data_IF_218240192739
#
_entry.id   IF_218240192739
#
_cell.length_a   1.000
_cell.length_b   1.000
_cell.length_c   1.000
_cell.angle_alpha   90.00
_cell.angle_beta   90.00
_cell.angle_gamma   90.00
#
_symmetry.space_group_name_H-M   'P 1'
#
loop_
_entity.id
_entity.type
_entity.pdbx_description
1 polymer ?
#
# COMPACT_ATOMS: atom_id res chain seq x y z
N UNK A 1 26.95 -17.04 30.66
CA UNK A 1 26.52 -15.62 30.88
C UNK A 1 26.76 -14.92 29.68
N UNK A 2 25.58 -14.63 28.95
CA UNK A 2 26.49 -13.91 27.43
C UNK A 2 26.88 -12.92 27.54
N UNK A 3 27.98 -12.77 27.20
CA UNK A 3 29.22 -11.82 26.98
C UNK A 3 28.86 -10.28 25.91
N UNK A 4 27.70 -10.36 26.39
CA UNK A 4 27.06 -9.08 25.34
C UNK A 4 27.52 -7.67 25.60
N UNK A 5 28.71 -7.44 24.43
CA UNK A 5 29.52 -6.05 24.67
C UNK A 5 28.31 -4.99 23.88
N UNK A 6 28.88 -3.47 24.49
CA UNK A 6 28.33 -2.82 23.21
C UNK A 6 29.04 -3.45 21.85
N UNK A 7 29.95 -3.72 21.45
CA UNK A 7 30.61 -3.90 20.28
C UNK A 7 29.50 -4.69 19.74
N UNK A 8 29.12 -5.91 20.53
CA UNK A 8 28.02 -7.08 20.16
C UNK A 8 26.61 -6.59 19.63
N UNK A 9 26.28 -5.77 19.89
CA UNK A 9 24.87 -4.95 19.42
C UNK A 9 25.07 -4.31 18.31
N UNK A 10 26.06 -3.47 17.77
CA UNK A 10 26.49 -2.41 16.81
C UNK A 10 26.79 -3.62 15.23
N UNK A 11 27.81 -4.86 15.31
CA UNK A 11 27.70 -5.74 14.69
C UNK A 11 26.41 -6.48 14.85
N UNK A 12 25.92 -6.58 15.54
CA UNK A 12 24.05 -7.24 15.13
C UNK A 12 23.24 -6.13 14.13
N UNK A 13 23.59 -5.07 14.49
CA UNK A 13 22.31 -4.08 13.69
C UNK A 13 23.42 -3.96 12.35
N UNK A 14 24.70 -3.89 12.68
CA UNK A 14 25.33 -4.07 11.49
C UNK A 14 24.86 -5.14 9.51
N UNK A 15 24.62 -6.26 10.52
CA UNK A 15 25.11 -7.33 9.72
C UNK A 15 23.22 -7.87 9.28
N UNK A 16 22.48 -7.39 10.19
CA UNK A 16 21.09 -7.16 9.76
C UNK A 16 20.72 -6.66 8.51
N UNK A 17 21.41 -5.69 8.25
CA UNK A 17 21.32 -4.51 7.03
C UNK A 17 19.97 -3.84 6.65
N UNK A 18 19.92 -2.87 5.73
CA UNK A 18 18.75 -2.49 5.41
C UNK A 18 17.66 -3.45 4.80
N UNK A 19 17.84 -4.68 4.53
CA UNK A 19 16.69 -5.52 3.70
C UNK A 19 15.75 -5.73 5.60
N UNK A 20 16.69 -5.87 6.40
CA UNK A 20 15.87 -6.17 8.11
C UNK A 20 15.14 -4.35 8.26
N UNK A 21 16.10 -3.69 8.46
CA UNK A 21 15.83 -2.52 8.85
C UNK A 21 14.75 -1.62 8.57
N UNK A 22 14.46 -1.96 7.12
CA UNK A 22 13.44 -1.68 6.38
C UNK A 22 12.06 -2.78 5.81
N UNK A 23 11.95 -3.60 6.28
CA UNK A 23 11.03 -4.58 5.92
C UNK A 23 9.76 -4.57 5.95
N UNK A 24 9.49 -4.07 6.91
CA UNK A 24 7.74 -3.04 7.39
C UNK A 24 7.70 -1.24 6.47
N UNK A 25 8.65 -1.19 5.73
CA UNK A 25 8.71 0.22 4.78
C UNK A 25 7.24 0.41 4.25
N UNK A 26 6.67 -1.00 3.39
CA UNK A 26 5.59 -0.76 2.89
C UNK A 26 4.57 0.30 3.82
N UNK A 27 4.03 -0.46 4.95
CA UNK A 27 3.00 0.21 5.75
C UNK A 27 2.93 1.92 6.23
N UNK A 28 4.35 2.07 5.82
CA UNK A 28 4.50 3.88 5.43
C UNK A 28 3.87 4.33 4.30
N UNK A 29 3.66 3.61 3.40
CA UNK A 29 3.35 3.88 1.77
C UNK A 29 1.89 3.60 1.60
N UNK A 30 1.32 2.68 2.72
CA UNK A 30 -0.24 2.21 2.82
C UNK A 30 -1.58 3.48 2.25
N UNK A 31 -0.94 4.62 3.46
CA UNK A 31 -1.97 5.68 3.28
C UNK A 31 -1.98 6.70 2.27
N UNK A 32 -1.19 6.44 1.74
CA UNK A 32 -0.91 6.62 -0.21
C UNK A 32 -1.70 6.25 -0.70
N UNK A 33 -1.80 4.97 -0.70
CA UNK A 33 -2.45 3.53 -1.56
C UNK A 33 -3.73 3.65 -0.99
N UNK A 34 -4.72 4.03 -0.11
CA UNK A 34 -5.69 4.07 0.73
C UNK A 34 -6.38 4.92 0.31
N UNK A 35 -5.43 6.71 -0.13
CA UNK A 35 -6.00 7.50 -0.04
C UNK A 35 -7.39 7.75 -1.96
N UNK A 36 -8.31 8.16 -1.08
CA UNK A 36 -9.27 8.54 -2.56
C UNK A 36 -8.46 10.05 -3.42
N UNK A 37 -7.50 10.24 -3.31
CA UNK A 37 -6.85 11.52 -3.99
C UNK A 37 -5.98 10.78 -5.07
N UNK A 38 -6.22 11.00 -6.33
CA UNK A 38 -5.14 11.05 -7.80
C UNK A 38 -3.70 11.09 -7.26
N UNK A 39 -3.33 12.15 -6.85
CA UNK A 39 -1.89 12.66 -6.24
C UNK A 39 -1.57 11.81 -5.79
N UNK A 40 -2.05 11.57 -4.97
CA UNK A 40 -1.34 10.34 -3.67
C UNK A 40 -1.45 9.23 -4.17
N UNK A 41 -2.15 8.62 -5.16
CA UNK A 41 -2.00 7.38 -5.70
C UNK A 41 -0.66 7.74 -7.06
N UNK A 42 -0.45 8.21 -7.51
CA UNK A 42 0.79 8.76 -7.96
C UNK A 42 2.21 8.50 -7.37
N UNK A 43 1.72 9.15 -5.98
CA UNK A 43 2.82 9.28 -5.31
C UNK A 43 3.01 7.39 -4.48
N UNK A 44 1.93 6.77 -4.25
CA UNK A 44 1.67 5.59 -4.05
C UNK A 44 3.14 4.42 -4.49
N UNK A 45 2.56 5.00 -6.15
CA UNK A 45 3.22 4.12 -7.37
C UNK A 45 4.88 4.45 -7.59
N UNK A 46 5.32 5.49 -6.71
CA UNK A 46 6.87 5.62 -7.22
C UNK A 46 7.31 5.66 -5.57
N UNK A 47 6.59 5.08 -4.85
CA UNK A 47 7.28 4.89 -3.41
C UNK A 47 7.33 3.13 -3.36
N UNK A 48 6.15 2.62 -4.18
CA UNK A 48 5.99 1.17 -4.08
C UNK A 48 6.93 0.66 -4.99
N UNK A 49 6.91 1.00 -6.52
CA UNK A 49 7.98 0.69 -7.23
C UNK A 49 9.50 -0.16 -6.96
N UNK A 50 9.94 0.34 -6.06
CA UNK A 50 11.48 -0.18 -5.22
C UNK A 50 11.08 -1.58 -4.92
N UNK A 51 10.02 -1.92 -4.14
CA UNK A 51 9.88 -2.83 -3.03
C UNK A 51 9.44 -3.91 -3.84
N UNK A 52 9.35 -3.96 -4.95
CA UNK A 52 9.22 -5.86 -5.67
C UNK A 52 7.33 -5.23 -6.25
N UNK A 53 7.81 -6.33 -6.72
CA UNK A 53 6.30 -6.70 -8.20
C UNK A 53 5.32 -7.09 -7.09
N UNK A 54 5.09 -7.84 -5.96
CA UNK A 54 3.53 -8.09 -5.51
C UNK A 54 3.23 -6.23 -4.45
N UNK A 55 4.48 -6.42 -3.86
CA UNK A 55 3.96 -4.55 -3.02
C UNK A 55 3.83 -3.58 -4.46
N UNK A 56 4.62 -3.56 -5.33
CA UNK A 56 3.63 -2.78 -6.52
C UNK A 56 2.74 -3.19 -7.37
N UNK A 57 1.93 -4.76 -7.58
CA UNK A 57 0.80 -4.56 -7.89
C UNK A 57 -0.27 -3.73 -7.35
N UNK A 58 0.05 -4.35 -5.83
CA UNK A 58 -1.05 -3.84 -5.10
C UNK A 58 -1.65 -2.09 -5.32
N UNK A 59 -0.40 -1.48 -5.21
CA UNK A 59 -0.23 0.19 -5.69
C UNK A 59 -1.00 0.48 -7.33
N UNK A 60 -0.82 -0.81 -8.12
CA UNK A 60 -1.13 -0.13 -9.05
C UNK A 60 -2.93 -0.45 -9.35
N UNK A 61 -3.62 -1.32 -8.85
CA UNK A 61 -4.89 -1.38 -8.27
C UNK A 61 -5.56 -0.53 -8.20
N UNK A 62 -5.09 0.08 -6.27
CA UNK A 62 -5.75 1.17 -5.96
C UNK A 62 -5.48 2.28 -7.02
N UNK A 63 -4.52 2.77 -7.77
CA UNK A 63 -4.30 3.69 -8.60
C UNK A 63 -5.42 3.19 -10.04
N UNK A 64 -5.29 2.03 -10.70
CA UNK A 64 -6.50 2.00 -11.46
C UNK A 64 -8.05 2.34 -11.21
N UNK A 65 -8.24 2.04 -9.99
CA UNK A 65 -9.81 2.08 -9.46
C UNK A 65 -9.87 3.44 -9.10
N UNK A 66 -9.29 4.54 -8.41
CA UNK A 66 -8.82 6.00 -8.36
C UNK A 66 -8.83 6.25 -9.41
N UNK A 67 -8.34 6.07 -10.56
CA UNK A 67 -8.20 7.26 -11.87
C UNK A 67 -9.50 6.30 -12.79
N UNK A 68 -10.08 5.34 -12.60
CA UNK A 68 -11.38 5.31 -13.11
C UNK A 68 -12.77 5.78 -12.31
N UNK A 69 -12.92 5.95 -11.13
CA UNK A 69 -14.06 6.56 -10.46
C UNK A 69 -13.64 7.54 -9.35
N UNK A 70 -12.90 7.95 -9.64
CA UNK A 70 -12.24 8.99 -8.41
C UNK A 70 -12.23 8.74 -7.32
N UNK A 71 -12.65 7.65 -6.78
CA UNK A 71 -12.77 6.77 -5.17
C UNK A 71 -13.30 5.77 -5.25
N UNK A 72 -12.85 4.89 -4.22
CA UNK A 72 -13.25 3.36 -3.97
C UNK A 72 -14.61 2.69 -4.02
N UNK A 73 -15.40 2.53 -5.18
CA UNK A 73 -16.82 2.49 -4.52
C UNK A 73 -17.40 1.27 -3.55
N UNK A 74 -16.42 0.44 -3.45
CA UNK A 74 -16.76 -0.70 -2.16
C UNK A 74 -16.62 0.14 -0.79
N UNK A 75 -16.82 1.66 -0.91
CA UNK A 75 -16.54 2.28 0.51
C UNK A 75 -18.32 2.91 0.57
N UNK A 76 -18.69 2.87 -0.64
CA UNK A 76 -19.91 3.92 -0.64
C UNK A 76 -21.31 3.48 0.26
N UNK A 77 -21.33 2.19 0.64
CA UNK A 77 -22.41 1.84 1.89
C UNK A 77 -21.91 2.80 3.17
N UNK A 78 -20.33 1.73 3.31
CA UNK A 78 -20.10 2.74 4.62
C UNK A 78 -19.88 4.09 4.77
N UNK A 79 -19.56 4.97 3.73
CA UNK A 79 -19.89 6.53 3.60
C UNK A 79 -21.01 7.35 2.69
N UNK A 80 -22.01 6.70 2.63
CA UNK A 80 -23.40 6.63 2.81
C UNK A 80 -23.33 7.58 1.47
N UNK A 81 -22.41 7.13 0.24
CA UNK A 81 -22.71 7.92 -1.73
C UNK A 81 -23.36 6.66 -2.12
N UNK A 82 -23.98 7.28 -3.17
CA UNK A 82 -25.10 6.87 -4.10
C UNK A 82 -23.86 6.07 -4.85
N UNK A 83 -23.77 5.10 -5.17
CA UNK A 83 -23.07 3.94 -6.37
C UNK A 83 -23.64 4.06 -7.52
N UNK A 84 -22.96 4.91 -8.63
CA UNK A 84 -23.39 4.68 -10.13
C UNK A 84 -23.33 3.83 -10.78
N UNK A 85 -24.17 3.23 -11.77
CA UNK A 85 -24.32 2.29 -12.46
C UNK A 85 -23.02 1.52 -12.96
N UNK A 86 -21.89 1.94 -13.06
CA UNK A 86 -20.41 2.19 -13.67
C UNK A 86 -20.16 1.09 -12.39
N UNK A 87 -19.72 2.04 -11.54
CA UNK A 87 -19.61 1.39 -10.00
C UNK A 87 -20.48 0.07 -9.77
N UNK A 88 -21.54 -0.05 -9.89
CA UNK A 88 -22.67 -1.35 -9.53
C UNK A 88 -22.40 -2.15 -10.64
N UNK A 89 -21.30 -1.81 -12.10
CA UNK A 89 -21.38 -3.39 -12.57
C UNK A 89 -19.88 -3.81 -12.47
N UNK A 90 -19.05 -3.06 -11.83
CA UNK A 90 -17.84 -2.81 -11.54
C UNK A 90 -18.10 -3.76 -9.85
N UNK A 91 -18.77 -3.43 -8.99
CA UNK A 91 -18.78 -4.27 -7.84
C UNK A 91 -19.39 -5.85 -8.03
N UNK A 92 -20.58 -5.92 -8.95
CA UNK A 92 -20.87 -6.64 -9.15
C UNK A 92 -19.80 -8.15 -10.01
N UNK A 93 -19.23 -7.26 -10.23
CA UNK A 93 -17.95 -8.52 -11.41
C UNK A 93 -16.71 -9.08 -10.00
N UNK A 94 -17.12 -8.61 -8.58
CA UNK A 94 -16.13 -9.28 -7.13
C UNK A 94 -15.78 -7.79 -7.03
N UNK A 95 -15.80 -6.68 -7.77
CA UNK A 95 -15.02 -5.52 -7.31
C UNK A 95 -13.60 -5.73 -6.95
N UNK A 96 -13.41 -4.77 -5.80
CA UNK A 96 -11.92 -5.25 -5.76
C UNK A 96 -11.95 -6.20 -3.93
N UNK A 97 -10.86 -7.08 -3.74
CA UNK A 97 -10.76 -7.75 -3.37
C UNK A 97 -9.29 -7.37 -1.89
N UNK A 98 -8.82 -6.80 -2.07
CA UNK A 98 -6.92 -6.50 -1.42
C UNK A 98 -7.64 -6.30 -0.29
#
# INVERSE_FOLDING_TARGET
MSNDTPHSVIDFWKNAGPKRWFALRAFCYLPFEHSEDPADQQRSLVLNQPLGATTYHWAKEHAEIIQRFGRFPHRNEVLARATSDEERVFLNKGGFAG
#
